data_IF_277835279569
#
_entry.id   IF_277835279569
#
_cell.length_a   1.000
_cell.length_b   1.000
_cell.length_c   1.000
_cell.angle_alpha   90.00
_cell.angle_beta   90.00
_cell.angle_gamma   90.00
#
_symmetry.space_group_name_H-M   'P 1'
#
loop_
_entity.id
_entity.type
_entity.pdbx_description
1 polymer ?
#
# COMPACT_ATOMS: atom_id res chain seq x y z
N UNK A 1 21.05 -7.80 -9.76
CA UNK A 1 21.00 -7.19 -11.41
C UNK A 1 19.37 -6.59 -11.37
N UNK A 2 19.83 -5.27 -11.84
CA UNK A 2 18.91 -4.75 -11.45
C UNK A 2 17.04 -5.27 -12.51
N UNK A 3 16.07 -5.37 -11.88
CA UNK A 3 15.00 -6.32 -12.13
C UNK A 3 14.33 -4.87 -13.00
N UNK A 4 14.58 -4.79 -14.03
CA UNK A 4 13.91 -3.79 -15.03
C UNK A 4 12.11 -4.65 -15.24
N UNK A 5 11.12 -4.52 -14.26
CA UNK A 5 10.06 -4.77 -14.62
C UNK A 5 9.13 -4.53 -15.33
N UNK A 6 9.61 -5.62 -16.42
CA UNK A 6 8.31 -5.30 -17.46
C UNK A 6 6.87 -5.39 -17.44
N UNK A 7 6.28 -4.66 -17.64
CA UNK A 7 5.06 -4.18 -17.33
C UNK A 7 4.08 -5.22 -18.23
N UNK A 8 3.28 -5.49 -17.50
CA UNK A 8 2.04 -6.45 -18.26
C UNK A 8 1.26 -5.44 -19.24
N UNK A 9 0.65 -6.25 -20.14
CA UNK A 9 -0.23 -5.41 -21.26
C UNK A 9 -1.15 -5.08 -20.88
N UNK A 10 -1.93 -4.89 -19.56
CA UNK A 10 -2.98 -4.46 -19.13
C UNK A 10 -2.44 -3.24 -18.59
N UNK A 11 -1.22 -3.41 -18.13
CA UNK A 11 -0.42 -1.70 -17.42
C UNK A 11 0.08 -0.75 -18.28
N UNK A 12 0.55 -1.39 -19.38
CA UNK A 12 0.82 -0.45 -20.42
C UNK A 12 -0.16 -0.07 -21.65
N UNK A 13 -1.30 -0.82 -21.59
CA UNK A 13 -2.54 -0.31 -22.33
C UNK A 13 -3.36 0.90 -21.10
N UNK A 14 -2.88 0.67 -19.87
CA UNK A 14 -3.81 1.34 -18.99
C UNK A 14 -2.80 2.85 -19.13
N UNK A 15 -1.50 2.52 -19.10
CA UNK A 15 -0.88 3.95 -19.21
C UNK A 15 -1.15 5.30 -20.43
N UNK A 16 -0.89 4.15 -21.26
CA UNK A 16 -1.74 5.01 -22.69
C UNK A 16 -2.78 5.18 -22.52
N UNK A 17 -3.98 4.52 -22.51
CA UNK A 17 -5.06 5.24 -21.92
C UNK A 17 -5.19 6.54 -20.80
N UNK A 18 -4.19 6.36 -20.07
CA UNK A 18 -3.97 7.61 -19.07
C UNK A 18 -3.47 8.66 -19.74
N UNK A 19 -2.34 8.40 -20.75
CA UNK A 19 -1.68 9.57 -21.00
C UNK A 19 -2.58 10.28 -22.34
N UNK A 20 -2.69 9.36 -22.99
CA UNK A 20 -3.93 9.48 -24.18
C UNK A 20 -5.14 10.39 -24.00
N UNK A 21 -5.86 10.16 -22.92
CA UNK A 21 -7.18 10.88 -22.07
C UNK A 21 -7.38 11.60 -21.25
N UNK A 22 -6.20 12.30 -20.65
CA UNK A 22 -6.11 12.59 -19.57
C UNK A 22 -4.86 13.76 -19.35
N UNK A 23 -4.16 13.51 -20.21
CA UNK A 23 -2.87 13.91 -20.59
C UNK A 23 -1.76 13.92 -19.36
N UNK A 24 -1.75 12.85 -18.10
CA UNK A 24 -1.21 12.40 -17.31
C UNK A 24 0.09 12.14 -17.47
N UNK A 25 1.05 12.52 -17.24
CA UNK A 25 2.32 11.83 -17.53
C UNK A 25 2.87 11.21 -15.73
N UNK A 26 2.91 9.81 -16.21
CA UNK A 26 3.47 8.59 -15.05
C UNK A 26 4.64 9.52 -13.81
N UNK A 27 5.28 10.37 -13.90
CA UNK A 27 5.94 10.79 -13.24
C UNK A 27 5.94 11.88 -12.57
N UNK A 28 4.78 12.45 -12.55
CA UNK A 28 3.93 13.22 -11.94
C UNK A 28 2.97 12.44 -10.43
N UNK A 29 3.60 11.49 -9.71
CA UNK A 29 3.17 10.99 -8.95
C UNK A 29 2.16 11.89 -7.96
N UNK A 30 0.78 11.51 -8.39
CA UNK A 30 -0.11 12.12 -7.47
C UNK A 30 0.19 13.15 -6.87
N UNK A 31 0.01 14.65 -7.42
CA UNK A 31 -0.32 15.94 -7.14
C UNK A 31 -1.49 16.58 -7.58
N UNK A 32 -2.13 17.03 -6.87
CA UNK A 32 -3.22 18.27 -7.08
C UNK A 32 -2.78 19.76 -8.36
N UNK A 33 -3.49 19.46 -9.26
CA UNK A 33 -3.53 20.55 -10.60
C UNK A 33 -3.61 21.90 -9.62
N UNK A 34 -4.10 22.37 -9.14
CA UNK A 34 -4.35 23.17 -8.13
C UNK A 34 -5.32 23.93 -9.47
N UNK A 35 -6.28 23.42 -9.76
CA UNK A 35 -7.60 23.48 -10.40
C UNK A 35 -8.94 23.67 -9.69
N UNK A 36 -9.94 24.37 -8.86
CA UNK A 36 -10.68 24.30 -8.09
C UNK A 36 -11.48 22.76 -8.17
N UNK A 37 -11.95 22.34 -8.90
CA UNK A 37 -11.51 20.93 -8.83
C UNK A 37 -10.91 19.50 -8.15
N UNK A 38 -9.84 20.19 -8.29
CA UNK A 38 -8.99 19.02 -7.61
C UNK A 38 -8.33 19.73 -6.31
N UNK A 39 -8.87 20.42 -5.67
CA UNK A 39 -8.59 21.00 -4.36
C UNK A 39 -9.03 20.54 -3.11
N UNK A 40 -8.42 20.46 -1.92
CA UNK A 40 -9.15 20.17 -0.54
C UNK A 40 -10.64 20.55 -0.67
N UNK A 41 -11.76 19.63 -0.67
CA UNK A 41 -13.04 20.49 -0.50
C UNK A 41 -13.78 19.68 -0.16
N UNK A 42 -14.89 20.40 1.20
CA UNK A 42 -16.42 19.78 1.63
C UNK A 42 -16.57 19.14 0.37
N UNK A 43 -17.71 18.01 1.36
CA UNK A 43 -19.02 17.83 0.75
C UNK A 43 -19.74 18.72 -0.08
N UNK A 44 -20.23 19.72 0.66
CA UNK A 44 -20.90 21.05 -0.02
C UNK A 44 -20.36 21.86 -1.11
N UNK A 45 -18.76 21.91 -0.55
CA UNK A 45 -18.62 22.54 -1.65
C UNK A 45 -18.17 21.66 -3.36
N UNK A 46 -17.94 20.20 -3.15
CA UNK A 46 -18.21 19.66 -4.14
C UNK A 46 -19.45 19.42 -4.65
N UNK A 47 -20.39 19.68 -4.27
CA UNK A 47 -21.67 20.02 -4.67
C UNK A 47 -22.24 21.01 -5.10
N UNK A 48 -21.37 22.40 -5.37
CA UNK A 48 -21.52 23.35 -6.24
C UNK A 48 -20.26 23.58 -7.34
N UNK A 49 -19.85 22.19 -7.46
CA UNK A 49 -18.66 22.07 -9.04
C UNK A 49 -19.36 22.11 -9.97
N UNK A 50 -19.13 22.27 -11.01
CA UNK A 50 -19.92 22.11 -12.39
C UNK A 50 -20.13 20.79 -12.51
N UNK A 51 -20.97 20.23 -13.70
CA UNK A 51 -20.96 18.54 -13.81
C UNK A 51 -19.73 17.76 -13.93
N UNK A 52 -19.22 18.57 -14.90
CA UNK A 52 -17.78 18.16 -15.60
C UNK A 52 -16.67 17.84 -14.45
N UNK A 53 -16.63 18.57 -13.80
CA UNK A 53 -15.81 18.64 -12.29
C UNK A 53 -15.95 17.72 -10.94
N UNK A 54 -17.58 17.81 -11.43
CA UNK A 54 -18.20 17.04 -10.27
C UNK A 54 -17.88 15.40 -10.86
N UNK A 55 -17.45 15.10 -12.18
CA UNK A 55 -16.92 13.54 -12.50
C UNK A 55 -15.33 13.54 -12.76
N UNK A 56 -14.92 14.61 -12.94
CA UNK A 56 -13.85 14.77 -13.44
C UNK A 56 -12.96 14.31 -11.73
N UNK A 57 -13.61 14.64 -10.26
CA UNK A 57 -12.55 14.79 -9.47
C UNK A 57 -12.29 13.16 -9.24
N UNK A 58 -13.86 12.64 -8.85
CA UNK A 58 -13.49 11.09 -8.49
C UNK A 58 -12.78 10.04 -9.65
N UNK A 59 -13.07 10.34 -11.00
CA UNK A 59 -12.07 9.47 -11.73
C UNK A 59 -10.68 10.13 -11.68
N UNK A 60 -10.01 10.99 -11.86
CA UNK A 60 -8.50 11.48 -11.40
C UNK A 60 -8.20 11.08 -10.39
N UNK A 61 -8.91 11.29 -8.89
CA UNK A 61 -8.60 10.64 -7.85
C UNK A 61 -8.49 9.07 -8.00
N UNK A 62 -9.50 8.04 -8.79
CA UNK A 62 -9.21 6.54 -8.86
C UNK A 62 -7.95 6.41 -9.64
N UNK A 63 -7.52 7.01 -10.99
CA UNK A 63 -6.34 6.95 -11.40
C UNK A 63 -5.30 7.04 -10.82
N UNK A 64 -5.05 8.17 -9.94
CA UNK A 64 -4.27 8.46 -9.42
C UNK A 64 -3.70 7.29 -7.80
N UNK A 65 -4.75 6.94 -7.34
CA UNK A 65 -4.89 5.99 -6.41
C UNK A 65 -4.21 4.83 -7.12
N UNK A 66 -4.86 4.30 -8.10
CA UNK A 66 -4.42 2.68 -8.78
C UNK A 66 -3.09 3.34 -9.63
N UNK A 67 -2.28 4.26 -10.02
CA UNK A 67 -0.89 4.22 -10.22
C UNK A 67 0.06 4.16 -8.67
N UNK A 68 -0.61 4.72 -7.31
CA UNK A 68 0.51 5.19 -6.52
C UNK A 68 0.47 3.62 -5.84
N UNK A 69 -0.80 2.65 -5.98
CA UNK A 69 -0.50 0.95 -5.82
C UNK A 69 0.15 0.34 -6.74
N UNK A 70 -0.14 0.85 -8.18
CA UNK A 70 1.06 -0.08 -8.79
C UNK A 70 2.55 0.16 -8.49
N UNK A 71 2.60 1.36 -8.11
CA UNK A 71 4.51 1.85 -7.83
C UNK A 71 4.58 1.17 -6.90
N UNK A 72 3.58 1.15 -5.87
CA UNK A 72 4.22 0.30 -4.61
C UNK A 72 4.17 -1.38 -4.80
N UNK A 73 3.43 -1.57 -5.53
CA UNK A 73 3.04 -3.25 -6.10
C UNK A 73 4.79 -3.76 -6.73
N UNK A 74 5.42 -2.51 -7.16
CA UNK A 74 7.03 -3.00 -7.59
C UNK A 74 7.95 -2.54 -6.74
N UNK A 75 7.88 -1.86 -5.76
CA UNK A 75 8.86 -1.20 -4.77
C UNK A 75 8.34 -1.23 -3.35
N UNK A 76 9.19 -2.57 -2.83
CA UNK A 76 8.74 -3.18 -1.86
C UNK A 76 9.20 -2.17 -0.38
N UNK A 77 10.51 -1.72 -0.39
CA UNK A 77 10.81 -0.73 0.86
C UNK A 77 10.07 0.19 0.88
N UNK A 78 9.49 1.22 -0.62
CA UNK A 78 8.28 2.06 -0.10
C UNK A 78 6.81 1.23 0.09
N UNK A 79 6.86 0.34 -0.38
CA UNK A 79 5.39 -0.03 0.70
C UNK A 79 5.24 -0.34 2.14
N UNK A 80 6.62 -0.78 2.10
CA UNK A 80 6.73 -1.14 4.05
C UNK A 80 7.00 0.22 4.56
N UNK A 81 7.20 1.17 4.12
CA UNK A 81 6.82 2.73 4.55
C UNK A 81 5.20 3.19 4.30
N UNK A 82 4.13 2.27 4.14
CA UNK A 82 3.68 3.03 3.92
C UNK A 82 2.22 2.54 5.15
N UNK A 83 1.97 3.22 6.43
CA UNK A 83 0.82 2.69 7.47
C UNK A 83 -0.52 1.98 6.67
N UNK A 84 -1.34 1.99 5.48
CA UNK A 84 -2.23 1.69 5.18
C UNK A 84 -1.85 1.94 3.63
N UNK A 85 -2.81 0.92 3.31
CA UNK A 85 -2.47 0.19 1.89
C UNK A 85 -3.98 0.16 1.37
N UNK A 86 -5.03 0.86 0.84
CA UNK A 86 -6.36 -0.06 0.47
C UNK A 86 -6.54 -1.02 -0.97
N UNK A 87 -6.22 -2.39 -0.35
CA UNK A 87 -6.46 -3.24 -1.11
C UNK A 87 -7.95 -4.06 -1.66
N UNK A 88 -8.85 -3.35 -1.06
CA UNK A 88 -10.43 -3.19 -1.34
C UNK A 88 -11.47 -2.30 -1.90
N UNK A 89 -12.03 -2.40 -2.75
CA UNK A 89 -12.68 -1.42 -3.67
C UNK A 89 -13.52 -0.19 -2.48
N UNK A 90 -13.96 -0.44 -0.97
CA UNK A 90 -14.69 0.26 -0.95
C UNK A 90 -13.74 1.44 0.32
N UNK A 91 -12.04 0.74 0.24
CA UNK A 91 -11.22 1.39 1.26
C UNK A 91 -10.64 2.22 0.32
N UNK A 92 -10.35 2.24 -1.31
CA UNK A 92 -10.10 2.84 -2.18
C UNK A 92 -11.14 3.86 -2.54
N UNK A 93 -12.20 3.86 -2.08
CA UNK A 93 -12.92 5.44 -2.33
C UNK A 93 -13.19 5.70 -1.43
N UNK A 94 -12.75 5.21 0.29
CA UNK A 94 -12.56 5.95 1.33
C UNK A 94 -11.13 6.50 1.25
N UNK A 95 -10.17 5.70 0.70
CA UNK A 95 -8.91 6.67 0.77
C UNK A 95 -8.87 8.15 0.47
N UNK A 96 -8.52 9.00 1.28
CA UNK A 96 -8.14 10.43 1.12
C UNK A 96 -6.96 11.09 1.32
N UNK A 97 -6.51 11.40 0.97
CA UNK A 97 -4.74 12.12 1.01
C UNK A 97 -4.70 13.19 -0.04
N UNK A 98 -5.24 14.60 0.77
CA UNK A 98 -5.10 15.75 -0.14
C UNK A 98 -3.95 16.70 -0.88
N UNK A 99 -2.70 16.02 -0.02
CA UNK A 99 -1.26 16.38 -0.39
C UNK A 99 -1.12 15.51 -1.67
N UNK A 100 -1.61 14.42 -2.06
CA UNK A 100 -1.57 13.59 -2.80
C UNK A 100 -2.51 13.80 -4.32
N UNK A 101 -3.53 15.22 -4.18
CA UNK A 101 -4.72 14.68 -4.93
C UNK A 101 -5.71 13.77 -4.93
N UNK A 102 -6.13 12.81 -3.62
CA UNK A 102 -6.45 11.78 -3.30
C UNK A 102 -7.86 11.87 -2.55
N UNK A 103 -8.93 12.10 -3.30
CA UNK A 103 -10.78 12.45 -3.24
C UNK A 103 -11.09 11.27 -2.66
N UNK A 104 -12.20 11.46 -1.47
CA UNK A 104 -13.19 10.20 -1.83
C UNK A 104 -14.38 10.48 -2.68
N UNK A 105 -14.46 8.99 -3.04
CA UNK A 105 -16.09 8.82 -3.65
C UNK A 105 -17.25 7.90 -3.15
N UNK A 106 -18.49 7.93 -3.88
CA UNK A 106 -19.40 7.69 -2.50
C UNK A 106 -20.35 6.71 -4.47
N UNK A 107 -19.49 6.93 -5.65
CA UNK A 107 -20.17 6.33 -7.02
C UNK A 107 -19.87 4.97 -7.15
N UNK A 108 -20.78 3.93 -6.73
CA UNK A 108 -20.19 2.61 -6.63
C UNK A 108 -19.83 1.72 -8.34
N UNK A 109 -20.79 3.45 -9.38
CA UNK A 109 -20.02 2.78 -10.74
C UNK A 109 -18.83 2.73 -11.69
N UNK A 110 -18.25 4.13 -10.85
CA UNK A 110 -16.67 4.23 -10.88
C UNK A 110 -16.05 3.50 -10.94
N UNK A 111 -15.79 2.25 -10.02
CA UNK A 111 -15.15 1.67 -9.78
C UNK A 111 -15.34 0.05 -10.14
N UNK A 112 -16.85 0.07 -10.69
CA UNK A 112 -17.61 -1.45 -11.09
C UNK A 112 -16.69 -1.96 -12.25
N UNK A 113 -16.05 -3.25 -11.66
CA UNK A 113 -15.12 -4.42 -12.41
C UNK A 113 -15.87 -4.48 -14.24
N UNK A 114 -16.75 -4.75 -14.29
CA UNK A 114 -17.78 -4.74 -15.70
C UNK A 114 -17.85 -3.28 -16.65
N UNK A 115 -17.78 -2.16 -15.71
CA UNK A 115 -18.06 -0.73 -16.01
C UNK A 115 -17.31 -0.31 -17.12
N UNK A 116 -17.60 1.30 -17.29
CA UNK A 116 -16.83 2.04 -17.96
C UNK A 116 -15.02 2.05 -17.70
N UNK A 117 -14.75 2.04 -16.51
CA UNK A 117 -13.38 1.68 -15.71
C UNK A 117 -12.66 0.55 -15.77
N UNK A 118 -13.76 -0.93 -16.00
CA UNK A 118 -12.91 -1.77 -16.08
C UNK A 118 -11.47 -2.01 -16.10
N UNK A 119 -10.61 -1.62 -17.45
CA UNK A 119 -9.28 -1.78 -17.25
C UNK A 119 -8.35 -0.97 -16.29
N UNK A 120 -9.04 -0.24 -15.25
CA UNK A 120 -8.35 0.84 -14.45
C UNK A 120 -8.62 -0.44 -13.45
N UNK A 121 -9.78 -0.66 -13.04
CA UNK A 121 -10.13 -1.45 -12.33
C UNK A 121 -9.36 -3.05 -12.08
N UNK A 122 -9.07 -3.66 -13.35
CA UNK A 122 -8.35 -4.44 -13.56
C UNK A 122 -6.44 -4.20 -13.82
N UNK A 123 -6.23 -3.21 -13.24
CA UNK A 123 -4.90 -2.74 -13.01
C UNK A 123 -4.35 -2.83 -11.56
N UNK A 124 -5.97 -2.09 -10.49
CA UNK A 124 -6.13 -2.33 -9.46
C UNK A 124 -6.33 -3.18 -8.77
N UNK A 125 -6.55 -4.63 -9.22
CA UNK A 125 -6.77 -6.03 -8.62
C UNK A 125 -5.41 -6.73 -8.52
N UNK A 126 -5.04 -6.61 -10.17
CA UNK A 126 -3.58 -6.87 -9.62
C UNK A 126 -2.38 -6.17 -9.21
N UNK A 127 -2.29 -5.01 -9.10
CA UNK A 127 -1.39 -4.45 -8.43
C UNK A 127 -1.59 -4.59 -6.54
N UNK A 128 -3.36 -5.08 -6.19
CA UNK A 128 -3.73 -4.88 -5.12
C UNK A 128 -2.80 -6.54 -4.54
N UNK A 129 -3.27 -7.49 -5.69
CA UNK A 129 -2.78 -8.76 -5.28
C UNK A 129 -1.45 -8.74 -5.10
N UNK A 130 -0.86 -8.28 -5.93
CA UNK A 130 0.94 -8.34 -6.06
C UNK A 130 1.58 -7.55 -4.60
N UNK A 131 0.63 -6.63 -3.97
CA UNK A 131 0.98 -5.76 -2.94
C UNK A 131 1.04 -7.02 -1.36
N UNK A 132 -0.12 -7.70 -1.77
CA UNK A 132 -0.65 -8.98 -0.19
C UNK A 132 0.13 -10.40 -0.86
N UNK A 133 0.79 -10.34 -2.08
CA UNK A 133 2.44 -11.26 -1.99
C UNK A 133 3.50 -10.56 -1.54
N UNK A 134 4.01 -9.56 -1.90
CA UNK A 134 5.43 -9.01 -1.32
C UNK A 134 4.69 -9.30 0.51
N UNK A 135 3.82 -8.92 0.92
CA UNK A 135 3.50 -8.79 2.15
C UNK A 135 3.21 -10.23 2.79
N UNK A 136 2.86 -11.00 2.40
CA UNK A 136 2.87 -12.47 2.67
C UNK A 136 4.13 -12.70 3.14
N UNK A 137 5.37 -12.53 1.78
CA UNK A 137 6.70 -12.81 1.61
C UNK A 137 7.50 -12.66 2.83
N UNK A 138 7.03 -10.94 3.60
CA UNK A 138 8.27 -10.09 4.26
C UNK A 138 7.21 -11.00 5.65
N UNK A 139 6.16 -11.20 6.26
CA UNK A 139 5.14 -11.88 7.02
C UNK A 139 6.25 -13.09 7.10
N UNK A 140 6.11 -13.93 6.00
CA UNK A 140 6.93 -15.34 6.30
C UNK A 140 8.88 -15.66 6.99
N UNK A 141 8.96 -14.32 6.44
CA UNK A 141 10.79 -13.91 6.64
C UNK A 141 11.03 -13.42 8.53
N UNK A 142 10.10 -12.74 8.57
CA UNK A 142 9.46 -12.20 10.00
C UNK A 142 9.67 -13.03 10.78
N UNK A 143 8.76 -13.89 10.37
CA UNK A 143 8.10 -15.39 11.73
C UNK A 143 9.14 -16.19 11.57
N UNK A 144 9.95 -15.98 11.11
CA UNK A 144 11.56 -17.18 10.93
C UNK A 144 12.50 -16.65 11.74
N UNK A 145 12.53 -15.19 11.90
CA UNK A 145 13.36 -14.24 12.68
C UNK A 145 13.05 -14.20 14.19
N UNK A 146 11.48 -14.26 14.91
CA UNK A 146 10.91 -14.57 15.77
C UNK A 146 11.08 -15.52 16.17
N UNK A 147 10.96 -16.50 15.39
CA UNK A 147 11.13 -18.09 15.88
C UNK A 147 12.76 -18.37 16.42
N UNK A 148 13.13 -17.96 15.73
CA UNK A 148 15.40 -18.34 15.94
C UNK A 148 15.43 -16.99 17.37
N UNK A 149 14.94 -16.25 17.60
CA UNK A 149 15.05 -15.18 18.89
C UNK A 149 14.24 -15.85 19.94
N UNK A 150 13.42 -16.35 19.86
CA UNK A 150 12.62 -17.45 20.60
C UNK A 150 13.73 -18.42 21.49
N UNK A 151 14.28 -18.66 20.18
CA UNK A 151 14.88 -20.32 20.91
C UNK A 151 15.97 -19.68 21.14
N UNK A 152 16.65 -18.54 20.69
CA UNK A 152 17.96 -18.19 21.21
C UNK A 152 17.94 -17.78 22.93
N UNK A 153 16.40 -17.12 23.21
CA UNK A 153 15.60 -16.90 24.57
C UNK A 153 15.94 -17.79 25.63
N UNK A 154 15.69 -18.83 25.16
CA UNK A 154 15.34 -20.06 25.94
C UNK A 154 16.53 -20.58 26.63
N UNK A 155 17.22 -20.61 24.99
CA UNK A 155 18.38 -21.51 25.25
C UNK A 155 19.54 -20.51 26.25
N UNK A 156 19.20 -19.09 26.20
CA UNK A 156 19.76 -18.54 27.54
C UNK A 156 18.81 -18.82 28.86
N UNK A 157 17.84 -18.71 29.04
CA UNK A 157 17.48 -18.75 30.19
C UNK A 157 17.95 -20.23 30.93
N UNK A 158 18.26 -21.05 29.96
CA UNK A 158 18.79 -22.75 30.71
C UNK A 158 20.00 -22.56 31.20
N UNK A 159 20.60 -21.57 30.39
CA UNK A 159 22.24 -21.04 30.96
C UNK A 159 22.20 -20.31 31.85
N UNK A 160 21.17 -19.49 32.58
CA UNK A 160 20.72 -18.94 33.51
C UNK A 160 20.62 -19.63 34.87
N UNK A 161 19.47 -20.70 34.24
CA UNK A 161 19.79 -21.75 35.84
C UNK A 161 20.51 -22.50 35.80
N UNK A 162 21.43 -23.27 34.71
CA UNK A 162 22.22 -23.83 35.52
C UNK A 162 23.36 -23.15 36.01
N UNK A 163 23.97 -22.14 35.81
CA UNK A 163 24.73 -21.20 36.02
C UNK A 163 24.35 -20.63 37.59
N UNK A 164 23.22 -20.08 38.07
CA UNK A 164 22.34 -20.42 39.51
C UNK A 164 22.76 -21.54 40.35
N UNK A 165 22.54 -22.57 39.97
CA UNK A 165 22.64 -23.56 40.57
C UNK A 165 24.12 -23.85 40.84
N UNK A 166 25.24 -23.84 39.77
CA UNK A 166 26.39 -23.47 40.02
C UNK A 166 26.88 -22.82 41.05
N UNK A 167 26.26 -21.54 41.14
CA UNK A 167 27.10 -20.27 42.12
C UNK A 167 26.29 -21.26 43.31
N UNK A 168 25.08 -21.87 43.33
CA UNK A 168 24.87 -22.20 44.77
C UNK A 168 25.01 -23.24 45.55
N UNK A 169 25.53 -24.39 44.63
CA UNK A 169 27.10 -25.20 45.10
C UNK A 169 27.87 -24.49 45.83
N UNK A 170 28.45 -23.72 45.08
CA UNK A 170 30.01 -23.71 45.33
C UNK A 170 29.83 -22.71 46.74
N UNK A 171 28.82 -21.63 47.07
CA UNK A 171 28.23 -21.13 48.05
C UNK A 171 28.11 -21.96 49.06
N UNK A 172 27.37 -22.96 48.94
CA UNK A 172 27.24 -24.40 49.78
C UNK A 172 28.31 -24.82 50.56
N UNK A 173 29.16 -25.10 49.70
CA UNK A 173 30.71 -25.91 49.85
C UNK A 173 31.73 -24.66 50.70
N UNK A 174 31.43 -23.49 50.19
CA UNK A 174 32.39 -22.20 50.58
C UNK A 174 31.70 -22.37 52.33
N UNK A 175 30.74 -22.82 53.32
CA UNK A 175 30.13 -22.27 54.18
C UNK A 175 30.01 -23.52 55.14
N UNK A 176 31.22 -24.76 54.39
CA UNK A 176 31.50 -25.95 55.23
C UNK A 176 33.11 -25.60 55.20
#
# INVERSE_FOLDING_TARGET
>A
MANKELLTDLQLKFRRKIEIEFGLVLDSIAFPTGEKWDMDLSKDEVLHLNPGDKQRRPLVSLIRKVLLLQHWSTRATELQAQVTVPLKRPALRQWHDPGRGLWTWDDVLLDKPSGKNSTIIGVFNTAAEDIEKIRKGARGGQRSTINKQREIIHQLELQIISLLEEVRELRNMRRQ
#
